data_IF_097181235453
#
_entry.id   IF_097181235453
#
_cell.length_a   1.000
_cell.length_b   1.000
_cell.length_c   1.000
_cell.angle_alpha   90.00
_cell.angle_beta   90.00
_cell.angle_gamma   90.00
#
_symmetry.space_group_name_H-M   'P 1'
#
loop_
_entity.id
_entity.type
_entity.pdbx_description
1 polymer ?
#
# COMPACT_ATOMS: atom_id res chain seq x y z
N UNK A 1 -12.07 4.16 -17.60
CA UNK A 1 -13.16 5.08 -17.23
C UNK A 1 -13.18 6.34 -16.17
N UNK A 2 -12.50 5.68 -15.18
CA UNK A 2 -12.81 6.37 -13.57
C UNK A 2 -11.31 7.50 -13.74
N UNK A 3 -10.82 7.49 -14.49
CA UNK A 3 -9.24 8.63 -14.68
C UNK A 3 -10.05 9.92 -15.56
N UNK A 4 -10.91 9.41 -16.17
CA UNK A 4 -11.34 10.50 -17.11
C UNK A 4 -12.22 11.78 -16.55
N UNK A 5 -13.02 10.71 -15.72
CA UNK A 5 -14.18 11.79 -14.92
C UNK A 5 -12.91 12.78 -14.27
N UNK A 6 -11.78 11.95 -13.66
CA UNK A 6 -10.90 12.50 -12.58
C UNK A 6 -10.41 13.85 -13.33
N UNK A 7 -9.88 13.79 -14.38
CA UNK A 7 -9.27 14.50 -15.23
C UNK A 7 -10.55 15.82 -15.38
N UNK A 8 -11.67 15.82 -15.64
CA UNK A 8 -12.38 16.86 -15.68
C UNK A 8 -12.68 17.80 -15.08
N UNK A 9 -12.64 17.69 -13.42
CA UNK A 9 -12.58 18.73 -12.42
C UNK A 9 -11.52 18.93 -11.65
N UNK A 10 -10.09 19.41 -12.15
CA UNK A 10 -9.22 19.41 -11.93
C UNK A 10 -8.56 19.25 -10.29
N UNK A 11 -8.81 17.79 -10.65
CA UNK A 11 -8.37 17.52 -8.75
C UNK A 11 -7.10 17.48 -8.68
N UNK A 12 -6.59 17.55 -7.19
CA UNK A 12 -5.31 17.66 -6.73
C UNK A 12 -5.04 16.00 -6.64
N UNK A 13 -3.17 15.73 -7.18
CA UNK A 13 -3.23 14.81 -6.72
C UNK A 13 -1.73 14.81 -5.67
N UNK A 14 -1.98 13.77 -5.20
CA UNK A 14 -0.95 13.29 -4.43
C UNK A 14 -0.39 12.00 -4.09
N UNK A 15 0.88 11.73 -4.64
CA UNK A 15 1.44 10.69 -4.88
C UNK A 15 2.38 10.02 -3.71
N UNK A 16 2.38 8.75 -3.34
CA UNK A 16 3.04 7.88 -2.01
C UNK A 16 3.45 7.16 -2.51
N UNK A 17 4.76 6.41 -1.64
CA UNK A 17 5.44 5.24 -1.78
C UNK A 17 5.44 4.26 -0.35
N UNK A 18 4.95 2.78 -1.36
CA UNK A 18 4.46 2.04 -0.16
C UNK A 18 5.64 1.07 0.34
N UNK A 19 6.92 1.12 -0.62
CA UNK A 19 8.19 0.16 -0.64
C UNK A 19 8.74 0.38 1.10
N UNK A 20 9.06 1.34 1.59
CA UNK A 20 9.06 1.43 2.88
C UNK A 20 8.39 0.42 3.87
N UNK A 21 7.13 0.33 3.93
CA UNK A 21 6.47 -0.61 4.82
C UNK A 21 6.96 -2.35 4.64
N UNK A 22 7.53 -2.52 3.61
CA UNK A 22 7.98 -3.69 3.36
C UNK A 22 9.48 -4.24 3.49
N UNK A 23 9.77 -3.06 4.38
CA UNK A 23 11.30 -3.23 4.46
C UNK A 23 11.65 -3.41 5.73
N UNK A 24 10.41 -2.68 6.75
CA UNK A 24 10.79 -2.93 8.08
C UNK A 24 9.74 -3.65 8.96
N UNK A 25 8.90 -4.23 7.98
CA UNK A 25 8.03 -5.01 8.96
C UNK A 25 8.91 -6.68 9.47
N UNK A 26 8.35 -7.32 10.19
CA UNK A 26 9.18 -8.06 11.04
C UNK A 26 8.38 -9.16 10.37
N UNK A 27 9.33 -10.49 9.48
CA UNK A 27 8.14 -11.71 9.21
C UNK A 27 7.68 -12.34 10.49
N UNK A 28 6.52 -12.27 10.66
CA UNK A 28 5.41 -13.03 11.63
C UNK A 28 5.29 -14.95 10.99
N UNK A 29 5.89 -14.48 10.43
CA UNK A 29 6.04 -16.60 9.91
C UNK A 29 7.53 -16.97 9.49
N UNK A 30 8.47 -17.63 9.65
CA UNK A 30 9.39 -18.43 9.32
C UNK A 30 9.84 -18.52 7.81
N UNK A 31 10.21 -17.67 7.10
CA UNK A 31 10.27 -17.73 5.55
C UNK A 31 11.98 -18.11 5.97
N UNK A 32 12.16 -19.45 4.85
CA UNK A 32 13.29 -19.84 4.22
C UNK A 32 13.18 -19.91 3.01
N UNK A 33 14.64 -19.24 2.66
CA UNK A 33 14.91 -19.21 1.12
C UNK A 33 16.20 -19.63 0.37
N UNK A 34 16.06 -20.99 -0.60
CA UNK A 34 17.11 -21.28 -1.12
C UNK A 34 18.50 -19.96 -0.98
N UNK A 35 19.55 -20.57 -1.23
CA UNK A 35 20.60 -19.85 -1.06
C UNK A 35 20.92 -18.86 -2.11
N UNK A 36 21.58 -17.90 -2.31
CA UNK A 36 21.34 -16.66 -3.24
C UNK A 36 22.63 -17.29 -4.32
N UNK A 37 22.52 -16.89 -5.78
CA UNK A 37 23.61 -17.21 -6.65
C UNK A 37 25.23 -16.77 -6.16
N UNK A 38 26.28 -17.22 -5.68
CA UNK A 38 27.47 -16.30 -5.18
C UNK A 38 27.74 -17.18 -3.53
N UNK A 39 26.40 -17.53 -3.23
CA UNK A 39 26.73 -18.13 -1.65
C UNK A 39 26.56 -19.73 -1.35
N UNK A 40 26.34 -20.14 -2.55
CA UNK A 40 25.94 -21.94 -2.75
C UNK A 40 27.67 -22.59 -2.40
N UNK A 41 27.36 -23.09 -1.51
CA UNK A 41 28.47 -24.04 -0.73
C UNK A 41 28.39 -25.28 -1.47
N UNK A 42 27.59 -25.86 -1.83
CA UNK A 42 26.94 -27.64 -2.81
C UNK A 42 26.32 -27.66 -1.13
N UNK A 43 26.60 -26.96 -0.32
CA UNK A 43 25.29 -27.90 0.74
C UNK A 43 23.79 -27.75 0.91
N UNK A 44 23.30 -28.38 1.22
CA UNK A 44 21.34 -28.65 1.19
C UNK A 44 20.91 -27.19 2.36
N UNK A 45 21.66 -26.40 2.98
CA UNK A 45 21.49 -25.69 3.61
C UNK A 45 20.63 -23.95 2.81
N UNK A 46 19.57 -23.78 3.79
CA UNK A 46 18.42 -22.37 3.53
C UNK A 46 19.12 -21.59 4.19
N UNK A 47 18.54 -20.32 4.17
CA UNK A 47 18.74 -18.99 4.51
C UNK A 47 17.17 -18.91 5.20
N UNK A 48 17.27 -18.88 6.35
CA UNK A 48 16.16 -17.95 7.02
C UNK A 48 16.39 -16.71 6.88
N UNK A 49 14.90 -16.17 6.50
CA UNK A 49 15.09 -14.44 6.35
C UNK A 49 14.85 -13.89 7.87
N UNK A 50 15.01 -12.90 7.74
CA UNK A 50 15.43 -12.15 9.32
C UNK A 50 14.63 -10.78 8.99
N UNK A 51 14.07 -10.73 7.67
CA UNK A 51 13.64 -9.38 7.40
C UNK A 51 12.48 -9.73 6.27
N UNK A 52 11.77 -9.04 5.56
CA UNK A 52 10.77 -9.00 4.41
C UNK A 52 11.98 -8.80 3.57
N UNK A 53 12.14 -9.77 2.36
CA UNK A 53 12.37 -9.22 0.79
C UNK A 53 11.45 -8.35 -0.16
N UNK A 54 11.88 -7.88 -1.03
CA UNK A 54 10.95 -7.22 -1.40
C UNK A 54 10.40 -8.59 -3.01
N UNK A 55 9.41 -8.43 -3.39
CA UNK A 55 8.41 -9.49 -3.82
C UNK A 55 7.77 -10.90 -3.10
N UNK A 56 7.78 -10.94 -1.44
CA UNK A 56 7.38 -11.70 -1.18
C UNK A 56 5.69 -12.05 -1.32
N UNK A 57 5.43 -13.00 -1.41
CA UNK A 57 3.31 -12.85 -1.44
C UNK A 57 2.71 -12.93 -0.09
N UNK A 58 3.95 -13.49 0.53
CA UNK A 58 3.20 -13.50 2.09
C UNK A 58 2.82 -11.71 2.80
N UNK A 59 4.07 -11.01 2.35
CA UNK A 59 4.58 -9.43 3.07
C UNK A 59 3.30 -8.77 2.48
N UNK A 60 3.13 -8.77 1.04
CA UNK A 60 2.10 -8.27 -0.29
C UNK A 60 0.65 -8.59 0.57
N UNK A 61 0.04 -9.87 1.30
CA UNK A 61 -1.03 -10.38 1.30
C UNK A 61 -1.31 -9.46 2.73
N UNK A 62 0.15 -9.50 4.21
CA UNK A 62 -0.60 -8.93 4.61
C UNK A 62 -0.19 -7.48 5.00
N UNK A 63 0.38 -6.72 4.17
CA UNK A 63 -0.47 -4.79 3.74
C UNK A 63 -1.00 -5.19 3.37
N UNK A 64 -1.62 -5.81 2.63
CA UNK A 64 -2.59 -5.47 1.71
C UNK A 64 -3.60 -5.71 2.49
N UNK A 65 -4.08 -6.65 3.71
CA UNK A 65 -5.10 -6.73 4.33
C UNK A 65 -4.70 -5.24 5.44
N UNK A 66 -3.79 -4.97 6.10
CA UNK A 66 -3.24 -3.78 7.31
C UNK A 66 -3.88 -2.80 6.67
N UNK A 67 -3.82 -2.83 4.94
CA UNK A 67 -3.93 -1.30 4.46
C UNK A 67 -5.74 -1.39 4.39
N UNK A 68 -6.27 -2.42 3.77
CA UNK A 68 -7.88 -2.39 3.56
C UNK A 68 -8.55 -2.23 5.08
N UNK A 69 -7.91 -2.40 6.05
CA UNK A 69 -8.23 -2.21 7.29
C UNK A 69 -7.82 -0.37 7.96
N UNK A 70 -6.91 -0.27 7.23
CA UNK A 70 -6.57 1.16 7.31
C UNK A 70 -7.74 1.88 6.60
N UNK A 71 -7.47 1.90 5.73
CA UNK A 71 -8.74 2.41 4.78
C UNK A 71 -10.23 2.61 4.91
N UNK A 72 -10.80 0.64 5.50
CA UNK A 72 -12.38 1.23 6.53
C UNK A 72 -12.51 2.33 7.26
N UNK A 73 -11.09 2.30 8.72
CA UNK A 73 -10.59 2.89 9.29
C UNK A 73 -10.97 4.52 9.01
N UNK A 74 -10.69 4.69 7.76
CA UNK A 74 -10.74 6.03 7.09
C UNK A 74 -12.03 6.45 6.85
N UNK A 75 -13.25 5.68 6.46
CA UNK A 75 -13.37 5.58 6.21
C UNK A 75 -14.28 5.36 4.62
N UNK A 76 -13.00 4.97 3.89
CA UNK A 76 -13.09 5.12 2.52
C UNK A 76 -13.84 3.55 2.28
N UNK A 77 -14.47 3.60 1.19
CA UNK A 77 -14.63 1.92 0.68
C UNK A 77 -14.27 1.80 -0.56
N UNK A 78 -14.07 0.41 -0.76
CA UNK A 78 -13.82 -0.05 -1.90
C UNK A 78 -15.01 -0.18 -3.09
N UNK A 79 -14.19 0.46 -4.25
CA UNK A 79 -15.23 0.52 -5.44
C UNK A 79 -15.80 -0.57 -5.63
N UNK A 80 -17.20 -1.02 -5.71
CA UNK A 80 -17.94 -1.91 -6.05
C UNK A 80 -17.93 -2.36 -7.48
N UNK A 81 -17.12 -2.13 -8.48
CA UNK A 81 -16.53 -2.48 -9.85
C UNK A 81 -15.20 -2.80 -10.22
N UNK A 82 -14.47 -2.08 -9.18
CA UNK A 82 -13.09 -2.35 -9.34
C UNK A 82 -12.50 -2.45 -7.45
N UNK A 83 -11.42 -3.23 -7.63
CA UNK A 83 -10.88 -3.47 -6.11
C UNK A 83 -9.93 -2.19 -6.22
N UNK A 84 -9.26 -1.59 -6.82
CA UNK A 84 -8.62 -0.66 -6.66
C UNK A 84 -8.38 0.52 -6.56
N UNK A 85 -9.49 1.02 -6.90
CA UNK A 85 -10.08 2.36 -6.01
C UNK A 85 -10.77 2.42 -4.88
N UNK A 86 -10.64 3.00 -4.07
CA UNK A 86 -10.85 3.17 -2.38
C UNK A 86 -11.90 4.73 -2.59
N UNK A 87 -12.83 4.69 -2.33
CA UNK A 87 -13.75 6.30 -2.46
C UNK A 87 -14.59 6.41 -0.99
N UNK A 88 -14.19 7.52 -0.54
CA UNK A 88 -15.09 8.38 0.14
C UNK A 88 -16.11 9.92 -0.44
N UNK A 89 -17.08 9.89 -0.11
CA UNK A 89 -17.89 11.06 -1.00
C UNK A 89 -18.81 11.26 0.44
N UNK A 90 -18.72 12.53 0.97
CA UNK A 90 -19.46 13.40 1.67
C UNK A 90 -20.00 14.20 0.99
N UNK A 91 -20.56 14.66 1.57
CA UNK A 91 -21.49 16.38 0.94
C UNK A 91 -20.84 17.11 0.84
N UNK A 92 -19.54 17.50 1.08
CA UNK A 92 -18.31 18.49 0.85
C UNK A 92 -17.35 18.18 0.45
N UNK A 93 -17.20 16.98 0.70
CA UNK A 93 -15.86 16.10 0.07
C UNK A 93 -15.67 14.66 -0.25
N UNK A 94 -14.60 14.46 -1.11
CA UNK A 94 -14.56 13.70 -2.25
C UNK A 94 -13.22 13.06 -2.05
N UNK A 95 -12.74 11.95 -1.70
CA UNK A 95 -11.12 11.13 -1.92
C UNK A 95 -11.47 10.01 -2.57
N UNK A 96 -10.45 9.96 -3.23
CA UNK A 96 -10.35 8.75 -4.09
C UNK A 96 -8.86 8.62 -4.04
N UNK A 97 -9.03 6.89 -3.22
CA UNK A 97 -7.26 6.86 -3.38
C UNK A 97 -7.28 5.40 -4.35
N UNK A 98 -6.33 5.22 -4.64
CA UNK A 98 -5.50 4.05 -6.08
C UNK A 98 -4.39 3.81 -5.14
N UNK A 99 -4.10 2.43 -5.33
CA UNK A 99 -2.99 1.97 -5.31
C UNK A 99 -2.27 0.72 -6.37
N UNK A 100 -1.63 0.89 -6.68
CA UNK A 100 -0.87 -0.07 -7.79
C UNK A 100 0.32 -0.26 -7.33
N UNK A 101 0.49 -1.95 -6.91
CA UNK A 101 1.81 -2.28 -6.62
C UNK A 101 2.15 -1.76 -5.47
N UNK A 102 3.47 -0.65 -5.81
CA UNK A 102 4.04 0.28 -4.81
C UNK A 102 3.73 1.49 -4.88
N UNK A 103 3.18 2.42 -5.89
CA UNK A 103 2.69 3.25 -5.83
C UNK A 103 1.49 3.36 -5.55
N UNK A 104 1.30 4.49 -4.13
CA UNK A 104 -0.25 5.11 -4.07
C UNK A 104 -0.65 6.33 -4.53
N UNK A 105 -1.58 6.52 -5.14
CA UNK A 105 -2.39 8.05 -5.78
C UNK A 105 -3.41 8.11 -4.76
N UNK A 106 -3.02 9.12 -4.42
CA UNK A 106 -4.77 10.21 -3.12
C UNK A 106 -4.75 11.48 -4.51
N UNK A 107 -6.58 11.35 -4.36
CA UNK A 107 -7.19 12.13 -5.25
C UNK A 107 -8.66 12.96 -4.43
N UNK A 108 -8.37 14.37 -4.71
CA UNK A 108 -9.63 14.86 -3.89
C UNK A 108 -9.76 16.58 -4.22
N UNK A 109 -11.21 16.92 -3.66
CA UNK A 109 -11.25 18.27 -3.61
C UNK A 109 -10.97 18.94 -2.51
N UNK A 110 -10.31 18.42 -1.39
CA UNK A 110 -9.69 19.16 -0.43
C UNK A 110 -8.33 18.58 -0.02
N UNK A 111 -7.36 19.37 -0.05
CA UNK A 111 -5.53 19.48 -0.02
C UNK A 111 -5.41 18.54 1.68
N UNK A 112 -6.19 19.51 2.34
CA UNK A 112 -6.09 19.26 3.70
C UNK A 112 -6.22 17.73 4.34
N UNK A 113 -7.76 17.26 3.38
CA UNK A 113 -7.90 16.19 4.07
C UNK A 113 -7.00 15.17 2.82
N UNK A 114 -6.39 15.51 1.98
CA UNK A 114 -5.30 14.60 1.09
C UNK A 114 -4.17 14.63 2.32
N UNK A 115 -3.62 15.63 2.85
CA UNK A 115 -2.59 15.67 3.28
C UNK A 115 -2.64 15.54 4.57
N UNK A 116 -3.90 15.24 5.56
CA UNK A 116 -3.93 14.74 6.45
C UNK A 116 -3.97 12.94 6.20
N UNK A 117 -4.34 12.42 5.18
CA UNK A 117 -4.73 11.00 4.68
C UNK A 117 -2.98 10.56 4.69
N UNK A 118 -2.18 11.12 3.79
CA UNK A 118 -1.29 10.61 3.69
C UNK A 118 -0.36 10.68 4.57
N UNK A 119 -0.35 11.76 5.78
CA UNK A 119 0.62 11.86 7.24
C UNK A 119 -0.13 10.64 7.90
N UNK A 120 -1.59 10.53 8.03
CA UNK A 120 -2.06 8.90 9.00
C UNK A 120 -1.38 7.87 8.42
N UNK A 121 -1.75 7.70 7.04
CA UNK A 121 -0.94 6.30 6.40
C UNK A 121 0.89 6.69 6.57
N UNK A 122 1.57 7.51 6.74
CA UNK A 122 3.08 7.69 6.89
C UNK A 122 3.52 6.91 8.86
N UNK A 123 2.40 7.92 9.62
CA UNK A 123 2.48 7.54 10.57
C UNK A 123 2.32 5.87 11.19
N UNK A 124 0.97 4.91 10.25
CA UNK A 124 1.10 4.14 10.01
C UNK A 124 2.16 2.79 9.94
N UNK A 125 3.18 3.10 8.75
CA UNK A 125 3.86 2.97 8.37
C UNK A 125 5.06 2.70 8.67
N UNK A 126 5.48 3.72 9.30
CA UNK A 126 6.63 4.04 10.48
C UNK A 126 6.39 3.42 12.17
N UNK A 127 5.33 3.35 12.21
CA UNK A 127 4.85 2.12 13.83
C UNK A 127 5.29 0.66 13.09
#
# INVERSE_FOLDING_TARGET
>A
MLISIAASENPQFLQFDVKTAFLYEELQEEVFMKQPEGYYDKSSRVCRLKKSLYGLKQVLRFWNRSFVDFIHNQGLKASVSDPCPFIRINKTSKLLVVIYVDDGLVSGNIKEEMSEFVNKLSSKLNS
#
